data_IF_993688730977
#
_entry.id   IF_993688730977
#
_cell.length_a   1.000
_cell.length_b   1.000
_cell.length_c   1.000
_cell.angle_alpha   90.00
_cell.angle_beta   90.00
_cell.angle_gamma   90.00
#
_symmetry.space_group_name_H-M   'P 1'
#
loop_
_entity.id
_entity.type
_entity.pdbx_description
1 polymer ?
#
# COMPACT_ATOMS: atom_id res chain seq x y z
N UNK A 1 -26.99 14.49 18.45
CA UNK A 1 -25.81 13.01 18.56
C UNK A 1 -24.61 13.88 17.80
N UNK A 2 -23.37 13.05 18.17
CA UNK A 2 -21.91 14.15 17.98
C UNK A 2 -21.93 13.29 16.32
N UNK A 3 -22.02 13.69 15.32
CA UNK A 3 -21.40 13.90 13.92
C UNK A 3 -19.82 13.61 14.10
N UNK A 4 -19.29 12.64 14.55
CA UNK A 4 -18.03 12.04 14.66
C UNK A 4 -17.27 11.82 13.33
N UNK A 5 -17.10 12.67 11.84
CA UNK A 5 -16.88 12.99 10.78
C UNK A 5 -15.98 13.68 10.75
N UNK A 6 -14.91 13.50 11.55
CA UNK A 6 -13.34 13.71 11.30
C UNK A 6 -12.65 13.14 9.95
N UNK A 7 -13.55 13.29 8.77
CA UNK A 7 -12.68 12.70 7.66
C UNK A 7 -12.21 14.01 6.93
N UNK A 8 -10.55 13.24 6.80
CA UNK A 8 -9.81 14.15 5.87
C UNK A 8 -10.36 14.39 4.41
N UNK A 9 -10.70 15.40 4.14
CA UNK A 9 -10.99 16.08 3.04
C UNK A 9 -10.35 15.41 1.51
N UNK A 10 -10.14 13.83 1.82
CA UNK A 10 -9.89 13.33 0.45
C UNK A 10 -11.28 13.44 -0.71
N UNK A 11 -10.67 13.54 -1.93
CA UNK A 11 -12.05 12.92 -2.82
C UNK A 11 -12.43 11.59 -2.81
N UNK A 12 -13.17 11.32 -2.43
CA UNK A 12 -13.70 9.86 -2.06
C UNK A 12 -13.38 8.58 -3.02
N UNK A 13 -12.99 8.86 -4.03
CA UNK A 13 -12.43 8.24 -5.12
C UNK A 13 -10.47 7.92 -4.72
N UNK A 14 -10.15 8.56 -4.19
CA UNK A 14 -8.74 8.28 -3.68
C UNK A 14 -8.40 7.52 -2.39
N UNK A 15 -9.18 7.94 -1.22
CA UNK A 15 -9.33 7.17 -0.76
C UNK A 15 -10.05 5.64 -1.20
N UNK A 16 -10.88 5.23 -1.64
CA UNK A 16 -11.35 3.90 -1.65
C UNK A 16 -10.28 3.68 -3.04
N UNK A 17 -9.74 4.06 -3.67
CA UNK A 17 -8.68 3.67 -4.18
C UNK A 17 -7.45 2.62 -3.69
N UNK A 18 -6.79 3.76 -2.56
CA UNK A 18 -5.93 3.44 -1.79
C UNK A 18 -6.37 2.21 -1.11
N UNK A 19 -7.46 2.14 -0.51
CA UNK A 19 -7.89 0.80 0.04
C UNK A 19 -8.17 -0.56 -0.83
N UNK A 20 -8.72 -0.19 -1.86
CA UNK A 20 -8.97 -1.07 -2.93
C UNK A 20 -7.61 -1.95 -3.20
N UNK A 21 -6.71 -0.86 -3.74
CA UNK A 21 -5.44 -1.57 -4.16
C UNK A 21 -4.55 -2.24 -2.99
N UNK A 22 -4.63 -1.68 -1.89
CA UNK A 22 -3.90 -1.89 -0.85
C UNK A 22 -4.60 -3.21 -0.73
N UNK A 23 -5.79 -3.85 -0.78
CA UNK A 23 -6.29 -5.19 0.09
C UNK A 23 -6.36 -6.15 -1.43
N UNK A 24 -5.67 -5.67 -2.26
CA UNK A 24 -5.77 -6.39 -3.51
C UNK A 24 -4.11 -7.16 -3.57
N UNK A 25 -3.59 -5.85 -3.48
CA UNK A 25 -2.05 -6.67 -3.42
C UNK A 25 -1.75 -7.08 -2.26
N UNK A 26 -2.65 -7.05 -0.86
CA UNK A 26 -1.67 -7.70 0.25
C UNK A 26 -2.68 -9.16 -0.08
N UNK A 27 -3.77 -9.32 -0.42
CA UNK A 27 -4.28 -10.52 -0.68
C UNK A 27 -3.45 -11.73 -2.27
N UNK A 28 -3.10 -10.11 -3.20
CA UNK A 28 -2.29 -10.97 -4.05
C UNK A 28 -1.01 -12.06 -3.31
N UNK A 29 0.13 -11.26 -2.47
CA UNK A 29 1.16 -11.43 -1.38
C UNK A 29 0.54 -12.41 -0.35
N UNK A 30 -0.51 -12.57 -0.41
CA UNK A 30 -0.81 -13.89 0.40
C UNK A 30 -1.30 -15.29 -0.26
N UNK A 31 -1.78 -15.30 -1.42
CA UNK A 31 -2.32 -16.08 -2.26
C UNK A 31 -0.92 -16.76 -2.82
N UNK A 32 0.11 -15.85 -2.94
CA UNK A 32 1.69 -16.31 -3.50
C UNK A 32 2.01 -17.01 -2.04
N UNK A 33 1.68 -16.27 -0.72
CA UNK A 33 2.39 -17.57 0.24
C UNK A 33 1.90 -18.91 0.17
N UNK A 34 0.53 -18.73 -0.10
CA UNK A 34 -0.23 -20.15 0.10
C UNK A 34 0.04 -21.10 -1.12
N UNK A 35 0.68 -20.94 -1.89
CA UNK A 35 0.97 -21.79 -3.33
C UNK A 35 1.72 -22.57 -2.66
N UNK A 36 1.62 -24.14 -2.80
CA UNK A 36 2.96 -25.39 -2.32
C UNK A 36 3.96 -25.35 -2.28
N UNK A 37 4.75 -24.99 -3.76
CA UNK A 37 6.20 -25.08 -4.09
C UNK A 37 6.59 -23.65 -3.37
N UNK A 38 5.93 -22.65 -3.21
CA UNK A 38 6.42 -21.44 -2.70
C UNK A 38 7.95 -21.41 -2.30
N UNK A 39 9.10 -21.13 -2.52
CA UNK A 39 10.23 -20.73 -1.71
C UNK A 39 10.51 -19.46 -0.99
N UNK A 40 9.50 -18.10 -1.25
CA UNK A 40 9.91 -17.44 -0.82
C UNK A 40 8.72 -16.97 0.18
N UNK A 41 7.91 -17.87 0.61
CA UNK A 41 6.58 -18.26 1.35
C UNK A 41 6.65 -16.94 2.48
N UNK A 42 7.54 -17.15 3.03
CA UNK A 42 7.67 -16.30 4.45
C UNK A 42 7.75 -14.83 4.29
N UNK A 43 8.81 -14.36 2.95
CA UNK A 43 8.56 -12.97 2.79
C UNK A 43 7.00 -12.63 2.20
N UNK A 44 6.42 -13.28 1.26
CA UNK A 44 5.14 -12.95 0.91
C UNK A 44 4.30 -12.55 2.01
N UNK A 45 4.42 -13.71 3.03
CA UNK A 45 3.41 -13.47 4.41
C UNK A 45 3.52 -12.18 4.58
N UNK A 46 4.95 -11.76 5.27
CA UNK A 46 5.45 -10.98 5.50
C UNK A 46 5.04 -9.35 4.73
N UNK A 47 5.07 -9.54 3.93
CA UNK A 47 4.46 -8.21 1.82
C UNK A 47 3.24 -8.43 2.80
N UNK A 48 2.34 -10.08 2.96
CA UNK A 48 0.91 -9.39 2.57
C UNK A 48 0.24 -9.28 4.08
N UNK A 49 0.99 -9.42 5.34
CA UNK A 49 0.58 -8.98 6.78
C UNK A 49 1.40 -7.21 6.83
N UNK A 50 2.22 -6.47 6.12
CA UNK A 50 2.64 -5.69 6.04
C UNK A 50 1.96 -4.78 5.82
N UNK A 51 1.27 -4.96 4.08
CA UNK A 51 0.34 -4.10 3.93
C UNK A 51 -1.07 -4.07 4.48
N UNK A 52 -1.43 -5.06 5.06
CA UNK A 52 -3.10 -4.91 6.35
C UNK A 52 -2.48 -4.18 7.19
N UNK A 53 -1.44 -4.49 7.74
CA UNK A 53 -0.92 -3.41 8.85
C UNK A 53 -0.88 -1.68 8.59
N UNK A 54 0.11 -1.31 7.70
CA UNK A 54 -0.08 0.12 6.70
C UNK A 54 -1.51 0.56 6.20
N UNK A 55 -2.63 -0.73 5.82
CA UNK A 55 -3.30 -0.19 5.93
C UNK A 55 -4.62 0.17 7.09
N UNK A 56 -4.79 -0.37 7.72
CA UNK A 56 -5.37 -0.34 9.05
C UNK A 56 -4.75 0.68 9.57
N UNK A 57 -3.10 1.08 9.99
CA UNK A 57 -2.61 2.57 10.17
C UNK A 57 -3.18 4.08 9.38
N UNK A 58 -3.48 3.29 8.24
CA UNK A 58 -4.20 4.34 7.39
C UNK A 58 -5.34 4.67 7.34
N UNK A 59 -6.21 3.91 7.75
CA UNK A 59 -7.64 3.96 7.96
C UNK A 59 -8.25 4.30 9.21
N UNK A 60 -6.88 3.97 10.10
CA UNK A 60 -8.13 4.32 11.83
C UNK A 60 -7.54 5.50 12.10
N UNK A 61 -8.31 6.35 12.69
CA UNK A 61 -8.09 7.46 13.34
C UNK A 61 -7.57 7.52 14.61
N UNK A 62 -6.60 6.61 15.41
CA UNK A 62 -6.13 7.01 16.20
C UNK A 62 -4.64 7.18 15.87
N UNK A 63 -4.35 7.11 14.16
CA UNK A 63 -3.11 7.31 14.48
C UNK A 63 -3.07 8.55 13.39
N UNK A 64 -3.82 9.49 13.57
CA UNK A 64 -3.67 10.94 12.90
C UNK A 64 -2.46 12.00 13.18
N UNK A 65 -1.96 11.48 14.19
CA UNK A 65 -0.95 12.63 14.86
C UNK A 65 0.07 12.08 14.14
N UNK A 66 -0.01 10.48 13.70
CA UNK A 66 1.81 9.86 13.31
C UNK A 66 1.19 9.51 11.59
N UNK A 67 0.26 10.10 11.01
CA UNK A 67 -0.36 9.58 9.48
C UNK A 67 0.36 10.19 8.33
N UNK A 68 1.39 11.22 8.39
CA UNK A 68 2.29 11.79 7.75
C UNK A 68 3.37 10.73 7.53
N UNK A 69 3.58 9.97 8.74
CA UNK A 69 4.42 8.52 9.07
C UNK A 69 4.37 7.12 8.08
N UNK A 70 2.63 6.82 8.26
CA UNK A 70 1.65 6.12 8.12
C UNK A 70 2.08 6.00 6.05
N UNK A 71 2.00 7.30 6.08
CA UNK A 71 1.42 7.66 4.45
C UNK A 71 2.97 7.37 3.87
N UNK A 72 4.01 7.76 4.31
CA UNK A 72 5.18 8.18 3.95
C UNK A 72 5.79 6.22 4.20
N UNK A 73 5.68 5.69 5.23
CA UNK A 73 6.20 3.69 5.30
C UNK A 73 5.05 3.04 4.37
N UNK A 74 3.71 3.68 3.93
CA UNK A 74 3.31 3.36 2.87
C UNK A 74 3.82 2.86 1.78
N UNK A 75 3.93 3.96 1.18
CA UNK A 75 4.50 4.52 0.25
C UNK A 75 5.74 4.05 -0.34
N UNK A 76 6.61 3.78 1.24
CA UNK A 76 8.41 3.21 0.69
C UNK A 76 8.32 2.20 1.02
N UNK A 77 7.47 1.21 1.57
CA UNK A 77 6.94 0.02 1.38
C UNK A 77 6.76 -0.52 0.05
N UNK A 78 5.39 0.02 -0.57
CA UNK A 78 4.79 -0.17 -1.61
C UNK A 78 6.06 -0.45 -3.07
N UNK A 79 6.87 0.69 -2.53
CA UNK A 79 8.18 0.88 -3.41
C UNK A 79 9.26 -0.25 -3.37
N UNK A 80 9.14 -0.62 -2.16
CA UNK A 80 10.06 -1.47 -1.90
C UNK A 80 9.94 -2.77 -1.98
N UNK A 81 8.60 -3.16 -1.95
CA UNK A 81 7.99 -4.29 -3.03
C UNK A 81 8.92 -4.45 -3.88
N UNK A 82 8.04 -3.56 -5.10
CA UNK A 82 8.70 -3.55 -6.58
C UNK A 82 10.04 -3.68 -6.40
N UNK A 83 11.20 -3.23 -5.89
CA UNK A 83 12.35 -3.10 -6.29
C UNK A 83 12.72 -4.85 -5.90
N UNK A 84 12.24 -5.18 -4.71
CA UNK A 84 12.66 -6.45 -4.37
C UNK A 84 12.35 -7.90 -5.16
N UNK A 85 11.13 -7.69 -5.94
CA UNK A 85 10.40 -8.15 -7.42
C UNK A 85 11.59 -8.13 -8.36
N UNK A 86 11.86 -6.71 -8.43
CA UNK A 86 13.33 -7.20 -9.41
C UNK A 86 14.29 -7.84 -9.59
N UNK A 87 14.90 -7.78 -8.31
CA UNK A 87 15.91 -9.08 -7.55
C UNK A 87 15.93 -10.20 -7.84
N UNK A 88 14.92 -10.47 -6.93
CA UNK A 88 13.95 -12.11 -6.61
C UNK A 88 13.53 -12.84 -7.64
N UNK A 89 13.07 -11.79 -8.95
CA UNK A 89 12.49 -12.41 -9.96
C UNK A 89 10.71 -12.41 -9.42
N UNK A 90 10.49 -13.85 -10.66
CA UNK A 90 8.65 -13.74 -10.36
C UNK A 90 8.72 -15.06 -10.06
N UNK A 91 8.09 -15.38 -8.69
CA UNK A 91 7.56 -16.60 -7.96
C UNK A 91 6.80 -17.81 -9.30
N UNK A 92 5.83 -16.96 -9.57
CA UNK A 92 5.06 -17.80 -10.66
C UNK A 92 5.50 -18.76 -11.69
N UNK A 93 5.42 -19.54 -11.93
CA UNK A 93 5.22 -20.49 -12.81
C UNK A 93 5.88 -20.14 -14.12
N UNK A 94 5.40 -18.42 -14.99
CA UNK A 94 5.27 -18.11 -16.25
C UNK A 94 6.74 -17.68 -16.22
N UNK A 95 7.93 -17.95 -15.53
CA UNK A 95 9.02 -17.01 -15.27
C UNK A 95 8.97 -15.22 -14.99
N UNK A 96 10.21 -14.50 -15.30
CA UNK A 96 9.98 -13.39 -14.71
C UNK A 96 9.25 -12.32 -15.30
N UNK A 97 8.26 -12.65 -16.03
CA UNK A 97 7.25 -12.15 -16.66
C UNK A 97 5.43 -12.81 -16.47
N UNK A 98 5.61 -13.28 -15.89
CA UNK A 98 3.96 -14.33 -15.50
C UNK A 98 3.23 -12.79 -15.77
N UNK A 99 2.22 -13.04 -15.90
CA UNK A 99 0.55 -11.76 -16.21
C UNK A 99 0.17 -11.50 -14.69
N UNK A 100 0.21 -12.88 -13.97
CA UNK A 100 -0.23 -12.35 -12.31
C UNK A 100 0.72 -11.61 -11.97
N UNK A 101 1.97 -11.64 -12.20
CA UNK A 101 2.82 -11.21 -11.22
C UNK A 101 3.51 -9.56 -11.79
N UNK A 102 2.96 -9.34 -13.05
CA UNK A 102 2.95 -8.20 -14.02
C UNK A 102 1.74 -6.97 -13.53
N UNK A 103 0.64 -7.63 -13.62
CA UNK A 103 -0.85 -7.04 -12.59
C UNK A 103 -0.61 -7.23 -11.63
N UNK A 104 -0.31 -7.52 -10.51
CA UNK A 104 -0.18 -7.63 -8.78
C UNK A 104 0.61 -6.08 -8.75
N UNK A 105 2.09 -6.01 -9.65
CA UNK A 105 3.23 -4.95 -9.59
C UNK A 105 2.21 -3.79 -10.48
N UNK A 106 1.69 -4.01 -11.63
CA UNK A 106 0.71 -2.99 -11.98
C UNK A 106 -0.40 -2.45 -10.61
N UNK A 107 -0.69 -2.76 -10.10
CA UNK A 107 -1.56 -2.69 -9.01
C UNK A 107 -1.22 -1.84 -8.03
N UNK A 108 0.32 -2.02 -7.69
CA UNK A 108 1.48 -1.58 -6.53
C UNK A 108 1.89 -0.51 -6.99
N UNK A 109 2.19 0.18 -8.53
CA UNK A 109 2.44 0.98 -9.15
C UNK A 109 1.39 2.26 -9.13
N UNK A 110 -0.24 1.39 -9.33
CA UNK A 110 -1.06 2.47 -9.04
C UNK A 110 -1.48 3.08 -7.64
N UNK A 111 -1.05 2.42 -6.71
CA UNK A 111 -1.24 2.22 -5.16
C UNK A 111 0.02 3.36 -4.91
N UNK A 112 1.32 3.44 -5.34
CA UNK A 112 2.26 4.46 -5.22
C UNK A 112 1.45 5.61 -5.35
N UNK A 113 1.23 6.00 -6.85
CA UNK A 113 0.86 7.10 -7.67
C UNK A 113 -0.46 7.98 -6.25
N UNK A 114 -1.29 7.34 -6.37
CA UNK A 114 -2.34 7.58 -5.08
C UNK A 114 -1.79 8.04 -3.89
N UNK A 115 -0.98 7.32 -2.90
CA UNK A 115 -0.52 7.21 -1.72
C UNK A 115 0.68 8.93 -2.54
N UNK A 116 1.25 8.86 -3.27
CA UNK A 116 2.40 10.18 -3.39
C UNK A 116 1.21 11.36 -3.74
N UNK A 117 0.05 11.12 -4.58
CA UNK A 117 -1.07 11.99 -4.94
C UNK A 117 -1.73 12.82 -3.20
N UNK A 118 -1.87 11.70 -2.15
CA UNK A 118 -2.50 11.96 -1.41
C UNK A 118 -1.37 12.94 -0.14
N UNK A 119 -0.37 12.54 -0.10
CA UNK A 119 0.88 12.67 0.57
C UNK A 119 1.10 14.03 0.09
N UNK A 120 1.31 14.61 -0.68
CA UNK A 120 1.76 15.46 -0.93
C UNK A 120 0.33 16.57 -1.10
N UNK A 121 -1.32 16.32 -1.08
CA UNK A 121 -2.21 17.34 -0.78
C UNK A 121 -2.38 17.46 0.76
N UNK A 122 -2.40 16.42 1.54
CA UNK A 122 -2.06 16.96 2.80
C UNK A 122 -1.18 17.67 3.48
N UNK A 123 0.43 17.25 2.63
CA UNK A 123 1.20 18.46 3.03
C UNK A 123 0.83 20.12 2.54
N UNK A 124 0.53 19.94 0.97
CA UNK A 124 -0.25 21.59 0.94
C UNK A 124 -1.41 22.19 1.77
N UNK A 125 -1.72 21.35 2.32
CA UNK A 125 -2.72 21.99 3.11
C UNK A 125 -2.94 22.18 4.39
N UNK A 126 -1.13 21.83 5.11
CA UNK A 126 -0.41 22.75 6.13
C UNK A 126 0.30 24.06 5.93
N UNK A 127 -0.54 25.25 6.24
CA UNK A 127 0.03 26.15 6.61
C UNK A 127 1.37 26.48 6.84
N UNK A 128 2.40 27.00 6.15
CA UNK A 128 3.56 27.31 6.97
C UNK A 128 3.73 27.83 7.89
N UNK A 129 3.72 27.52 9.51
CA UNK A 129 4.37 28.31 10.45
C UNK A 129 4.61 29.40 10.50
N UNK A 130 4.66 30.60 9.63
CA UNK A 130 5.45 31.54 9.65
C UNK A 130 6.22 31.19 11.19
N UNK A 131 7.70 31.05 11.57
CA UNK A 131 8.19 31.61 12.68
C UNK A 131 8.62 33.05 12.88
#
# INVERSE_FOLDING_TARGET
>A
MKELTLSRPQPITFYTGILSLGLLTAGAHLYLASQPDESLRFIFLLNGFGYLALLVGFVLPQFKKIHAIVDLLFLGYTLLTIILWFFFGSPSAGGAWDPFDVLVKGAELLLIIQLFIDFRQTRSMQPEVQK
#
